data_IF_460500709010
#
_entry.id   IF_460500709010
#
_cell.length_a   1.000
_cell.length_b   1.000
_cell.length_c   1.000
_cell.angle_alpha   90.00
_cell.angle_beta   90.00
_cell.angle_gamma   90.00
#
_symmetry.space_group_name_H-M   'P 1'
#
loop_
_entity.id
_entity.type
_entity.pdbx_description
1 polymer ?
#
# COMPACT_ATOMS: atom_id res chain seq x y z
N UNK A 1 -55.86 -5.87 27.18
CA UNK A 1 -55.20 -6.23 28.34
C UNK A 1 -53.32 -5.65 27.80
N UNK A 2 -53.46 -4.48 29.14
CA UNK A 2 -52.10 -3.89 28.65
C UNK A 2 -50.92 -4.90 29.95
N UNK A 3 -50.29 -5.57 29.08
CA UNK A 3 -48.94 -5.85 29.32
C UNK A 3 -47.89 -4.76 30.84
N UNK A 4 -47.41 -5.55 31.52
CA UNK A 4 -47.04 -4.69 32.77
C UNK A 4 -45.58 -4.42 32.07
N UNK A 5 -45.17 -3.20 32.43
CA UNK A 5 -43.94 -2.96 32.01
C UNK A 5 -42.89 -3.34 32.32
N UNK A 6 -42.63 -4.10 32.92
CA UNK A 6 -41.29 -5.37 32.79
C UNK A 6 -41.54 -6.40 31.81
N UNK A 7 -42.05 -6.67 31.38
CA UNK A 7 -42.24 -7.76 30.39
C UNK A 7 -41.99 -7.13 28.89
N UNK A 8 -42.70 -5.79 28.64
CA UNK A 8 -42.09 -4.96 27.62
C UNK A 8 -40.72 -4.65 27.14
N UNK A 9 -40.29 -4.51 28.39
CA UNK A 9 -39.01 -4.20 28.90
C UNK A 9 -38.07 -5.55 28.50
N UNK A 10 -38.45 -6.82 29.09
CA UNK A 10 -37.77 -8.39 28.67
C UNK A 10 -38.17 -8.79 27.13
N UNK A 11 -39.15 -8.11 26.59
CA UNK A 11 -39.16 -8.45 25.41
C UNK A 11 -38.35 -7.39 24.07
N UNK A 12 -38.13 -6.45 24.89
CA UNK A 12 -37.40 -5.56 23.85
C UNK A 12 -35.93 -5.58 23.97
N UNK A 13 -35.48 -6.33 25.55
CA UNK A 13 -34.02 -6.62 25.12
C UNK A 13 -33.80 -7.69 24.72
N UNK A 14 -34.99 -8.82 24.33
CA UNK A 14 -34.60 -10.40 23.62
C UNK A 14 -34.58 -9.68 22.45
N UNK A 15 -35.20 -9.07 21.48
CA UNK A 15 -35.41 -8.75 20.41
C UNK A 15 -33.92 -7.75 20.25
N UNK A 16 -33.33 -7.07 20.96
CA UNK A 16 -31.85 -6.53 20.40
C UNK A 16 -31.58 -7.53 20.91
N UNK A 17 -31.08 -8.08 21.65
CA UNK A 17 -30.24 -9.12 21.46
C UNK A 17 -30.41 -10.26 20.31
N UNK A 18 -31.18 -10.62 20.47
CA UNK A 18 -31.23 -11.55 18.35
C UNK A 18 -30.94 -10.71 17.46
N UNK A 19 -31.12 -9.41 17.70
CA UNK A 19 -30.85 -8.27 16.09
C UNK A 19 -29.14 -8.07 16.36
N UNK A 20 -29.00 -8.27 17.69
CA UNK A 20 -27.02 -7.93 17.75
C UNK A 20 -26.36 -9.07 17.39
N UNK A 21 -26.95 -10.19 17.74
CA UNK A 21 -26.70 -11.72 17.28
C UNK A 21 -26.96 -11.81 16.28
N UNK A 22 -27.78 -11.54 15.50
CA UNK A 22 -27.74 -11.83 13.88
C UNK A 22 -26.71 -10.62 13.07
N UNK A 23 -26.63 -9.54 13.33
CA UNK A 23 -25.44 -8.42 12.85
C UNK A 23 -23.59 -9.02 13.23
N UNK A 24 -23.73 -9.37 14.12
CA UNK A 24 -22.53 -10.18 14.75
C UNK A 24 -21.99 -11.31 14.14
N UNK A 25 -22.97 -12.16 13.62
CA UNK A 25 -22.71 -13.19 13.09
C UNK A 25 -22.67 -12.63 11.28
N UNK A 26 -23.25 -11.75 10.92
CA UNK A 26 -23.15 -11.79 9.59
C UNK A 26 -21.61 -10.63 9.05
N UNK A 27 -21.51 -9.95 10.48
CA UNK A 27 -20.24 -9.40 9.93
C UNK A 27 -19.21 -10.18 9.95
N UNK A 28 -18.92 -10.75 11.38
CA UNK A 28 -17.93 -11.85 11.48
C UNK A 28 -17.42 -13.05 10.48
N UNK A 29 -18.93 -13.34 9.71
CA UNK A 29 -18.97 -14.58 9.02
C UNK A 29 -18.22 -14.01 7.61
N UNK A 30 -18.89 -12.94 7.09
CA UNK A 30 -17.91 -12.47 5.92
C UNK A 30 -16.88 -12.29 5.83
N UNK A 31 -15.94 -11.88 6.95
CA UNK A 31 -14.45 -11.58 7.01
C UNK A 31 -13.65 -13.61 7.13
N UNK A 32 -14.54 -14.12 7.91
CA UNK A 32 -14.09 -15.58 8.05
C UNK A 32 -14.00 -16.16 6.98
N UNK A 33 -15.00 -15.97 5.92
CA UNK A 33 -14.80 -16.99 4.55
C UNK A 33 -13.76 -15.89 3.51
N UNK A 34 -13.80 -14.53 3.53
CA UNK A 34 -12.73 -13.93 3.38
C UNK A 34 -11.16 -13.83 3.73
N UNK A 35 -11.18 -14.88 4.48
CA UNK A 35 -9.85 -14.67 5.35
C UNK A 35 -8.86 -15.75 4.35
N UNK A 36 -7.45 -15.77 3.98
CA UNK A 36 -6.56 -16.25 3.44
C UNK A 36 -6.90 -17.68 3.80
N UNK A 37 -7.08 -17.92 4.97
CA UNK A 37 -6.70 -19.58 5.93
C UNK A 37 -8.05 -20.21 5.47
N UNK A 38 -9.32 -19.50 5.26
CA UNK A 38 -10.55 -20.38 4.67
C UNK A 38 -10.82 -20.26 3.62
N UNK A 39 -9.93 -19.73 2.33
CA UNK A 39 -9.99 -19.81 1.39
C UNK A 39 -8.92 -21.45 1.09
N UNK A 40 -7.59 -21.07 2.01
CA UNK A 40 -6.61 -22.63 1.70
C UNK A 40 -7.47 -23.92 2.24
N UNK A 41 -7.79 -24.36 2.78
CA UNK A 41 -8.74 -25.24 3.51
C UNK A 41 -9.82 -25.79 2.97
N UNK A 42 -10.66 -24.63 2.22
CA UNK A 42 -12.27 -25.14 1.14
C UNK A 42 -11.71 -24.87 0.25
N UNK A 43 -11.13 -23.95 -0.48
CA UNK A 43 -10.95 -23.45 -1.89
C UNK A 43 -9.57 -23.51 -2.11
N UNK A 44 -9.10 -24.64 -2.20
CA UNK A 44 -7.59 -24.86 -2.74
C UNK A 44 -6.99 -24.21 -4.20
N UNK A 45 -7.91 -24.86 -4.73
CA UNK A 45 -7.89 -24.50 -6.89
C UNK A 45 -8.14 -22.73 -6.75
N UNK A 46 -8.58 -22.33 -5.88
CA UNK A 46 -8.78 -20.82 -6.04
C UNK A 46 -7.97 -19.92 -5.53
N UNK A 47 -7.26 -20.65 -4.18
CA UNK A 47 -6.23 -19.97 -3.96
C UNK A 47 -4.79 -19.96 -4.48
N UNK A 48 -4.92 -21.60 -5.11
CA UNK A 48 -3.36 -21.50 -5.98
C UNK A 48 -3.63 -20.71 -7.41
N UNK A 49 -4.59 -20.90 -7.47
CA UNK A 49 -4.81 -19.62 -9.50
C UNK A 49 -4.46 -18.44 -8.65
N UNK A 50 -5.38 -17.79 -7.59
CA UNK A 50 -4.92 -16.17 -6.71
C UNK A 50 -3.25 -16.24 -6.35
N UNK A 51 -2.99 -17.26 -6.02
CA UNK A 51 -1.17 -17.32 -5.45
C UNK A 51 0.00 -17.11 -7.28
N UNK A 52 -0.76 -17.88 -7.86
CA UNK A 52 -0.25 -18.05 -9.54
C UNK A 52 -0.42 -16.06 -9.87
N UNK A 53 -1.26 -15.76 -10.21
CA UNK A 53 -1.61 -14.79 -10.34
C UNK A 53 -1.28 -13.54 -9.56
N UNK A 54 -1.07 -13.93 -7.88
CA UNK A 54 0.08 -12.93 -7.50
C UNK A 54 1.31 -12.53 -8.12
N UNK A 55 1.99 -14.07 -8.12
CA UNK A 55 3.19 -14.43 -8.68
C UNK A 55 3.65 -13.64 -9.92
N UNK A 56 2.92 -13.98 -11.23
CA UNK A 56 2.36 -13.28 -12.18
C UNK A 56 2.79 -11.92 -12.14
N UNK A 57 1.89 -11.15 -11.74
CA UNK A 57 1.89 -9.60 -11.26
C UNK A 57 3.11 -9.35 -10.87
N UNK A 58 3.56 -10.27 -9.81
CA UNK A 58 5.36 -9.37 -8.96
C UNK A 58 5.98 -9.55 -10.15
N UNK A 59 6.32 -10.51 -11.03
CA UNK A 59 7.17 -10.54 -12.39
C UNK A 59 7.14 -9.58 -13.20
N UNK A 60 5.61 -9.44 -13.40
CA UNK A 60 5.45 -7.85 -14.52
C UNK A 60 5.96 -6.57 -13.54
N UNK A 61 5.22 -6.70 -12.55
CA UNK A 61 5.81 -5.15 -11.76
C UNK A 61 7.53 -5.68 -11.91
N UNK A 62 8.26 -6.34 -11.54
CA UNK A 62 10.10 -5.67 -11.37
C UNK A 62 10.22 -5.53 -13.01
N UNK A 63 9.59 -6.09 -13.86
CA UNK A 63 10.19 -5.13 -15.27
C UNK A 63 9.68 -4.24 -15.65
N UNK A 64 8.44 -3.26 -15.01
CA UNK A 64 7.99 -1.80 -14.89
C UNK A 64 8.96 -1.23 -13.91
N UNK A 65 9.15 -1.87 -12.86
CA UNK A 65 10.27 -1.19 -11.89
C UNK A 65 11.60 -0.67 -12.68
N UNK A 66 12.37 -1.95 -13.50
CA UNK A 66 13.58 -1.53 -13.89
C UNK A 66 13.22 -0.50 -15.45
N UNK A 67 12.10 -0.74 -15.66
CA UNK A 67 12.03 0.28 -16.54
C UNK A 67 11.98 1.64 -16.43
N UNK A 68 11.06 2.14 -15.12
CA UNK A 68 10.32 3.28 -14.46
C UNK A 68 12.17 3.67 -13.87
N UNK A 69 12.89 3.07 -13.25
CA UNK A 69 14.06 3.17 -12.67
C UNK A 69 14.91 3.89 -14.09
N UNK A 70 15.21 2.98 -14.69
CA UNK A 70 15.12 3.95 -15.89
C UNK A 70 15.31 5.10 -16.91
N UNK A 71 14.09 5.48 -16.73
CA UNK A 71 13.32 6.26 -17.24
C UNK A 71 13.18 7.57 -16.08
N UNK A 72 13.33 7.38 -15.38
CA UNK A 72 13.53 8.38 -14.07
C UNK A 72 14.95 8.68 -13.68
N UNK A 73 15.82 8.16 -13.65
CA UNK A 73 17.03 8.55 -13.87
C UNK A 73 17.10 9.18 -14.81
N UNK A 74 17.16 8.66 -16.19
CA UNK A 74 17.23 9.64 -17.34
C UNK A 74 16.38 10.87 -16.79
N UNK A 75 15.60 10.73 -16.79
CA UNK A 75 14.48 12.58 -16.64
C UNK A 75 15.36 13.27 -15.59
N UNK A 76 15.37 12.91 -14.37
CA UNK A 76 16.23 13.63 -13.32
C UNK A 76 17.28 14.21 -13.42
N UNK A 77 18.48 13.29 -14.24
CA UNK A 77 19.66 13.63 -14.48
C UNK A 77 19.33 14.81 -15.87
N UNK A 78 18.30 14.97 -16.89
CA UNK A 78 18.01 16.02 -17.12
C UNK A 78 17.64 17.57 -16.67
N UNK A 79 16.92 17.19 -15.34
CA UNK A 79 15.97 17.72 -14.85
C UNK A 79 17.32 18.97 -13.64
N UNK A 80 18.43 17.89 -13.38
CA UNK A 80 19.37 18.49 -12.20
C UNK A 80 19.44 20.08 -12.54
N UNK A 81 20.22 20.40 -14.27
CA UNK A 81 20.47 22.27 -13.73
C UNK A 81 19.19 23.00 -13.65
N UNK A 82 18.15 22.32 -14.01
CA UNK A 82 17.08 23.59 -13.70
C UNK A 82 16.57 23.31 -11.95
N UNK A 83 16.40 22.16 -11.77
CA UNK A 83 16.56 21.93 -10.02
C UNK A 83 17.55 23.17 -9.59
N UNK A 84 18.98 22.81 -9.91
CA UNK A 84 19.75 23.61 -9.08
C UNK A 84 19.59 25.31 -9.27
N UNK A 85 19.40 25.47 -10.99
CA UNK A 85 18.57 26.73 -10.92
C UNK A 85 17.16 27.38 -9.95
N UNK A 86 16.40 26.58 -9.71
CA UNK A 86 15.58 26.87 -8.74
C UNK A 86 16.02 27.01 -7.49
N UNK A 87 16.69 26.05 -7.10
CA UNK A 87 17.39 26.13 -5.42
C UNK A 87 17.96 27.95 -5.29
N UNK A 88 18.97 27.85 -6.64
CA UNK A 88 19.45 29.23 -6.08
C UNK A 88 18.53 30.41 -6.28
N UNK A 89 17.89 30.49 -6.92
CA UNK A 89 16.42 31.37 -7.16
C UNK A 89 15.64 31.27 -5.63
N UNK A 90 15.90 30.22 -4.86
CA UNK A 90 15.56 29.93 -3.57
C UNK A 90 16.11 30.29 -2.60
N UNK A 91 17.27 31.17 -2.70
CA UNK A 91 18.22 31.70 -1.85
C UNK A 91 19.30 30.92 -1.47
N UNK A 92 19.38 29.30 -1.88
CA UNK A 92 20.70 28.79 -2.04
C UNK A 92 21.51 28.97 -2.65
N UNK A 93 22.65 28.84 -1.46
CA UNK A 93 24.11 28.95 -2.76
C UNK A 93 24.19 28.32 -3.87
N UNK A 94 24.56 28.42 -4.67
CA UNK A 94 25.01 27.55 -6.17
C UNK A 94 25.40 26.21 -6.14
N UNK A 95 26.66 26.31 -4.93
CA UNK A 95 27.39 25.06 -4.69
C UNK A 95 26.70 24.19 -3.64
N UNK A 96 25.66 24.77 -3.19
CA UNK A 96 24.85 24.03 -2.25
C UNK A 96 24.02 23.09 -2.62
N UNK A 97 23.33 24.27 -3.57
CA UNK A 97 22.03 23.24 -4.56
C UNK A 97 22.50 22.63 -5.67
N UNK A 98 24.00 22.73 -5.99
CA UNK A 98 24.57 21.59 -6.81
C UNK A 98 24.81 20.56 -5.62
N UNK A 99 25.67 20.06 -4.53
CA UNK A 99 25.86 19.32 -3.42
C UNK A 99 24.26 19.00 -3.41
N UNK A 100 23.58 19.36 -2.98
CA UNK A 100 22.06 18.46 -3.03
C UNK A 100 21.44 18.36 -4.10
N UNK A 101 21.53 18.21 -4.89
CA UNK A 101 20.91 18.02 -6.02
C UNK A 101 21.58 16.74 -6.42
N UNK A 102 23.24 16.56 -6.61
CA UNK A 102 23.78 15.97 -7.16
C UNK A 102 23.85 14.34 -6.06
N UNK A 103 23.32 14.91 -4.39
CA UNK A 103 23.60 14.19 -3.48
C UNK A 103 22.16 13.03 -3.58
N UNK A 104 21.08 13.78 -3.84
CA UNK A 104 19.79 12.75 -4.03
C UNK A 104 19.54 12.09 -5.45
N UNK A 105 20.58 12.48 -6.49
CA UNK A 105 20.28 11.96 -7.51
C UNK A 105 21.27 10.53 -7.34
N UNK A 106 22.36 10.51 -6.43
CA UNK A 106 23.04 9.62 -6.09
C UNK A 106 22.57 8.55 -5.52
N UNK A 107 21.94 8.75 -4.63
CA UNK A 107 20.84 8.51 -3.55
C UNK A 107 20.07 7.25 -4.54
N UNK A 108 19.06 8.15 -5.13
CA UNK A 108 17.71 7.25 -5.98
C UNK A 108 18.46 6.55 -6.99
N UNK A 109 19.90 6.49 -7.86
CA UNK A 109 20.36 5.61 -8.26
C UNK A 109 20.82 4.35 -7.62
N UNK A 110 21.80 4.34 -6.73
CA UNK A 110 22.02 3.50 -5.44
C UNK A 110 20.72 2.70 -4.92
N UNK A 111 19.20 3.14 -4.72
CA UNK A 111 18.13 2.97 -4.74
C UNK A 111 17.47 2.06 -5.81
N UNK A 112 18.01 2.61 -6.65
CA UNK A 112 17.15 2.23 -8.26
C UNK A 112 18.04 0.85 -8.35
N UNK A 113 19.50 0.88 -8.55
CA UNK A 113 20.58 -0.19 -8.92
C UNK A 113 20.50 -1.38 -7.95
N UNK A 114 20.74 -0.83 -6.79
CA UNK A 114 20.75 -1.96 -5.57
C UNK A 114 19.46 -2.55 -5.28
N UNK A 115 18.15 -1.69 -4.76
CA UNK A 115 16.99 -2.15 -4.51
C UNK A 115 15.58 -2.26 -5.59
N UNK A 116 16.18 -1.99 -6.52
CA UNK A 116 14.41 -2.05 -7.91
C UNK A 116 13.89 -1.38 -7.50
N UNK A 117 14.47 -0.06 -6.95
CA UNK A 117 13.41 1.41 -6.04
C UNK A 117 13.11 2.44 -7.20
N UNK A 118 12.06 2.72 -7.87
CA UNK A 118 12.19 3.87 -8.44
C UNK A 118 11.83 5.23 -7.57
N UNK A 119 12.61 6.23 -8.45
CA UNK A 119 12.38 7.77 -7.20
C UNK A 119 11.13 7.85 -7.14
N UNK A 120 9.70 7.41 -7.88
CA UNK A 120 8.34 7.60 -7.73
C UNK A 120 7.95 7.02 -6.63
N UNK A 121 8.72 5.80 -5.67
CA UNK A 121 8.08 4.86 -4.94
C UNK A 121 8.46 5.74 -3.61
N UNK A 122 9.81 6.51 -3.19
CA UNK A 122 10.19 7.40 -2.42
C UNK A 122 9.18 8.28 -2.03
N UNK A 123 8.25 9.11 -3.06
CA UNK A 123 8.06 10.59 -2.45
C UNK A 123 6.47 10.02 -2.45
N UNK A 124 5.62 8.51 -2.34
CA UNK A 124 4.24 8.24 -1.76
C UNK A 124 3.71 8.88 -0.47
N UNK A 125 3.66 9.72 0.16
CA UNK A 125 3.18 9.59 1.76
C UNK A 125 1.54 8.73 1.65
N UNK A 126 1.00 8.07 1.07
CA UNK A 126 0.09 6.84 1.39
C UNK A 126 0.61 5.60 0.11
N UNK A 127 1.89 4.70 0.85
CA UNK A 127 1.57 3.56 0.68
C UNK A 127 0.14 2.97 0.68
N UNK A 128 0.24 2.34 -1.13
CA UNK A 128 -1.06 1.37 -0.73
C UNK A 128 -0.69 -0.04 -0.51
N UNK A 129 -1.56 -1.02 0.19
CA UNK A 129 -1.21 -2.29 0.12
C UNK A 129 -0.46 -2.95 -0.66
N UNK A 130 -0.64 -2.89 -1.97
CA UNK A 130 0.02 -3.20 -3.06
C UNK A 130 1.42 -2.99 -3.19
N UNK A 131 1.78 -1.59 -2.22
CA UNK A 131 3.30 -1.42 -2.68
C UNK A 131 3.66 -1.81 -1.87
N UNK A 132 3.49 -2.29 -0.14
CA UNK A 132 3.59 -2.86 0.77
C UNK A 132 4.34 -4.36 0.81
N UNK A 133 2.83 -4.90 -0.24
CA UNK A 133 3.52 -6.13 -0.89
C UNK A 133 4.75 -6.14 -2.05
N UNK A 134 4.96 -5.02 -2.35
CA UNK A 134 5.99 -4.80 -3.80
C UNK A 134 7.35 -4.70 -3.03
N UNK A 135 7.23 -3.85 -2.23
CA UNK A 135 8.80 -3.54 -1.06
C UNK A 135 8.58 -3.61 0.39
N UNK A 136 8.98 -4.72 0.38
CA UNK A 136 8.45 -5.22 2.03
C UNK A 136 9.97 -4.86 2.89
N UNK A 137 9.32 -4.38 3.61
CA UNK A 137 10.40 -3.28 4.67
C UNK A 137 10.94 -2.41 4.38
N UNK A 138 10.82 -1.16 3.42
CA UNK A 138 10.72 -0.45 2.92
C UNK A 138 9.12 0.77 3.15
N UNK A 139 9.69 1.60 3.55
CA UNK A 139 8.96 2.92 3.86
C UNK A 139 7.64 3.06 5.15
N UNK A 140 7.74 1.71 6.15
CA UNK A 140 7.17 1.60 6.93
C UNK A 140 5.57 0.74 6.94
N UNK A 141 6.31 -0.05 5.92
CA UNK A 141 6.08 -1.37 5.23
C UNK A 141 6.68 -2.40 5.90
#
# INVERSE_FOLDING_TARGET
MRLPPTVKKLIGYTWAAALFSALFWMIFWKDIKGSDTYQRNFNATQWEQKQQARAVRRERYKELDQIECQVMLRAKSALMPIEIERNELLGLSRNMAEKMVIEEFELDKEMCEKHGIPPSASNSENYTRDDCERYPGIYGC
#
